data_IF_887000326316
#
_entry.id   IF_887000326316
#
_cell.length_a   1.000
_cell.length_b   1.000
_cell.length_c   1.000
_cell.angle_alpha   90.00
_cell.angle_beta   90.00
_cell.angle_gamma   90.00
#
_symmetry.space_group_name_H-M   'P 1'
#
loop_
_entity.id
_entity.type
_entity.pdbx_description
1 polymer ?
#
# COMPACT_ATOMS: atom_id res chain seq x y z
N UNK A 1 9.22 -7.59 15.54
CA UNK A 1 9.76 -6.00 15.22
C UNK A 1 8.67 -4.58 15.59
N UNK A 2 9.40 -4.03 16.42
CA UNK A 2 8.90 -3.36 17.16
C UNK A 2 6.90 -2.52 16.41
N UNK A 3 6.44 -1.95 16.69
CA UNK A 3 5.33 -1.36 16.46
C UNK A 3 5.47 0.45 16.15
N UNK A 4 5.61 0.44 14.89
CA UNK A 4 5.76 2.05 14.91
C UNK A 4 5.04 2.95 15.47
N UNK A 5 5.85 3.78 16.28
CA UNK A 5 4.98 4.55 17.41
C UNK A 5 4.19 5.24 16.12
N UNK A 6 3.03 6.12 16.78
CA UNK A 6 2.33 7.07 16.23
C UNK A 6 2.89 8.60 16.00
N UNK A 7 2.51 8.72 14.47
CA UNK A 7 3.57 9.38 13.73
C UNK A 7 2.70 10.80 15.05
N UNK A 8 3.77 11.65 15.62
CA UNK A 8 3.43 12.81 15.92
C UNK A 8 3.15 14.20 15.13
N UNK A 9 2.71 14.78 15.09
CA UNK A 9 2.71 15.54 14.19
C UNK A 9 3.68 17.40 14.38
N UNK A 10 4.02 16.81 15.76
CA UNK A 10 4.54 17.70 16.40
C UNK A 10 6.22 16.95 16.62
N UNK A 11 6.15 16.60 15.61
CA UNK A 11 8.00 15.75 15.69
C UNK A 11 8.96 16.39 14.87
N UNK A 12 9.77 16.48 16.13
CA UNK A 12 10.92 17.60 16.02
C UNK A 12 12.18 16.93 14.89
N UNK A 13 11.71 15.63 14.23
CA UNK A 13 12.81 14.88 13.80
C UNK A 13 13.71 14.08 14.50
N UNK A 14 13.60 13.90 15.73
CA UNK A 14 14.10 13.21 17.05
C UNK A 14 14.00 11.60 16.62
N UNK A 15 12.52 10.98 16.45
CA UNK A 15 12.39 10.30 16.13
C UNK A 15 13.04 9.49 14.92
N UNK A 16 13.44 10.23 13.84
CA UNK A 16 14.01 9.50 12.60
C UNK A 16 15.54 9.52 13.04
N UNK A 17 16.29 10.32 13.84
CA UNK A 17 17.32 10.52 13.56
C UNK A 17 17.65 9.27 14.94
N UNK A 18 16.69 8.77 15.75
CA UNK A 18 16.82 7.32 16.66
C UNK A 18 16.02 6.53 16.38
N UNK A 19 15.75 6.12 14.91
CA UNK A 19 15.48 5.07 14.78
C UNK A 19 16.43 4.09 14.40
N UNK A 20 16.36 2.84 15.36
CA UNK A 20 17.35 1.74 15.26
C UNK A 20 17.17 0.74 14.72
N UNK A 21 17.59 0.25 13.65
CA UNK A 21 17.25 -1.22 12.98
C UNK A 21 17.92 -1.82 13.30
N UNK A 22 17.36 -2.64 13.87
CA UNK A 22 17.78 -4.24 14.32
C UNK A 22 18.37 -5.09 13.03
N UNK A 23 19.74 -5.07 13.01
CA UNK A 23 20.57 -6.08 11.88
C UNK A 23 21.11 -7.22 12.71
N UNK A 24 20.40 -8.18 12.03
CA UNK A 24 20.84 -9.35 12.25
C UNK A 24 22.07 -9.74 11.29
N UNK A 25 23.51 -9.86 12.01
CA UNK A 25 24.24 -10.56 10.66
C UNK A 25 24.08 -11.96 10.49
N UNK A 26 23.09 -12.76 10.33
CA UNK A 26 22.96 -14.18 10.11
C UNK A 26 21.70 -14.11 8.79
N UNK A 27 21.07 -12.62 8.78
CA UNK A 27 20.04 -12.13 7.50
C UNK A 27 21.28 -12.00 6.32
N UNK A 28 22.69 -13.01 6.10
CA UNK A 28 22.97 -12.39 4.73
C UNK A 28 22.57 -13.47 4.24
N UNK A 29 22.36 -12.89 2.72
CA UNK A 29 21.83 -13.16 1.20
C UNK A 29 20.27 -13.94 1.52
N UNK A 30 19.52 -13.41 2.01
CA UNK A 30 17.70 -14.03 0.83
C UNK A 30 18.45 -14.58 -0.29
N UNK A 31 18.15 -15.78 -0.35
CA UNK A 31 18.32 -16.86 -1.46
C UNK A 31 17.49 -15.89 -2.75
N UNK A 32 18.55 -15.98 -3.80
CA UNK A 32 18.37 -15.75 -5.52
C UNK A 32 16.48 -15.75 -5.42
N UNK A 33 15.81 -16.86 -5.60
CA UNK A 33 14.88 -17.41 -5.54
C UNK A 33 13.59 -15.66 -4.74
N UNK A 34 13.79 -15.72 -3.58
CA UNK A 34 13.56 -15.19 -2.12
C UNK A 34 13.37 -13.51 -2.72
N UNK A 35 14.82 -13.44 -3.02
CA UNK A 35 15.16 -11.84 -3.33
C UNK A 35 13.92 -11.21 -4.94
N UNK A 36 14.28 -12.28 -5.70
CA UNK A 36 13.30 -11.87 -6.79
C UNK A 36 11.47 -12.05 -5.86
N UNK A 37 11.19 -12.89 -5.74
CA UNK A 37 9.94 -12.60 -5.43
C UNK A 37 9.82 -11.27 -4.60
N UNK A 38 10.44 -11.09 -3.06
CA UNK A 38 10.52 -10.04 -2.36
C UNK A 38 10.70 -8.27 -3.10
N UNK A 39 11.35 -8.46 -3.98
CA UNK A 39 11.11 -7.28 -4.90
C UNK A 39 11.38 -7.47 -6.54
N UNK A 40 10.30 -7.58 -6.78
CA UNK A 40 9.24 -8.44 -8.21
C UNK A 40 10.28 -8.18 -8.98
N UNK A 41 11.48 -8.44 -9.08
CA UNK A 41 12.76 -7.98 -10.04
C UNK A 41 12.10 -8.70 -11.26
N UNK A 42 11.45 -9.67 -11.90
CA UNK A 42 11.19 -10.09 -13.09
C UNK A 42 10.01 -9.13 -13.53
N UNK A 43 9.22 -8.78 -13.21
CA UNK A 43 8.47 -7.23 -13.39
C UNK A 43 9.56 -6.21 -13.76
N UNK A 44 9.91 -5.90 -12.80
CA UNK A 44 10.83 -4.75 -12.87
C UNK A 44 11.81 -5.00 -14.37
N UNK A 45 12.48 -6.67 -14.34
CA UNK A 45 13.17 -6.63 -15.57
C UNK A 45 12.40 -6.16 -17.03
N UNK A 46 11.20 -6.91 -16.97
CA UNK A 46 10.28 -6.94 -17.95
C UNK A 46 9.91 -5.79 -19.12
N UNK A 47 9.34 -4.34 -17.47
CA UNK A 47 9.28 -3.07 -18.25
C UNK A 47 10.45 -2.43 -18.58
N UNK A 48 11.43 -2.24 -18.09
CA UNK A 48 12.52 -1.84 -18.22
C UNK A 48 13.20 -2.12 -19.69
N UNK A 49 12.79 -3.43 -20.15
CA UNK A 49 13.08 -4.17 -21.43
C UNK A 49 12.18 -3.64 -22.04
N UNK A 50 10.97 -4.06 -21.93
CA UNK A 50 9.98 -3.47 -22.92
C UNK A 50 9.48 -2.29 -23.25
N UNK A 51 9.83 -1.19 -22.30
CA UNK A 51 9.87 0.54 -22.50
C UNK A 51 11.48 0.42 -22.83
N UNK A 52 12.44 0.09 -23.41
CA UNK A 52 13.74 0.38 -23.31
C UNK A 52 14.01 1.34 -22.37
N UNK A 53 14.14 1.61 -20.79
CA UNK A 53 14.70 2.42 -20.39
C UNK A 53 16.17 2.37 -19.88
N UNK A 54 16.83 3.57 -20.04
CA UNK A 54 18.62 3.17 -20.38
C UNK A 54 19.14 3.47 -18.54
N UNK A 55 18.25 4.69 -18.14
CA UNK A 55 19.44 4.71 -16.54
C UNK A 55 18.09 4.60 -15.50
N UNK A 56 18.32 3.61 -15.15
CA UNK A 56 17.07 3.35 -13.41
C UNK A 56 17.65 4.01 -11.97
N UNK A 57 16.75 4.41 -11.57
CA UNK A 57 17.31 4.78 -10.16
C UNK A 57 16.81 4.07 -8.49
N UNK A 58 17.17 3.66 -8.13
CA UNK A 58 16.38 2.79 -7.45
C UNK A 58 16.09 3.16 -6.04
N UNK A 59 15.19 3.75 -5.33
CA UNK A 59 15.19 4.24 -4.18
C UNK A 59 14.08 2.96 -3.23
N UNK A 60 15.04 2.92 -1.81
CA UNK A 60 15.00 1.80 -1.10
C UNK A 60 14.77 2.27 0.25
N UNK A 61 13.85 2.28 0.97
CA UNK A 61 13.67 2.68 2.65
C UNK A 61 14.74 2.51 3.67
N UNK A 62 15.25 2.51 4.42
CA UNK A 62 16.43 2.24 5.48
C UNK A 62 16.32 0.69 5.96
N UNK A 63 15.57 0.04 6.00
CA UNK A 63 15.09 -0.99 6.14
C UNK A 63 15.59 -2.25 5.04
N UNK A 64 15.08 -1.52 3.91
CA UNK A 64 15.44 -2.50 2.71
C UNK A 64 16.66 -1.90 2.33
N UNK A 65 17.35 -1.29 2.91
CA UNK A 65 18.94 -0.86 2.29
C UNK A 65 19.67 -2.34 2.18
N UNK A 66 19.71 -3.14 3.09
CA UNK A 66 20.68 -4.00 3.21
C UNK A 66 20.59 -5.01 2.05
N UNK A 67 19.64 -5.04 1.06
CA UNK A 67 19.56 -6.17 -0.19
C UNK A 67 19.90 -5.33 -1.27
N UNK A 68 20.10 -3.99 -1.01
CA UNK A 68 20.01 -2.87 -2.36
C UNK A 68 21.45 -2.80 -3.10
N UNK A 69 22.21 -3.54 -2.81
CA UNK A 69 23.30 -3.81 -3.53
C UNK A 69 23.23 -5.24 -4.40
N UNK A 70 22.71 -6.16 -3.65
CA UNK A 70 22.36 -7.80 -4.80
C UNK A 70 21.12 -7.02 -5.45
N UNK A 71 19.83 -6.27 -5.30
CA UNK A 71 18.66 -5.50 -6.33
C UNK A 71 19.77 -5.44 -7.31
N UNK A 72 20.20 -4.45 -7.61
CA UNK A 72 21.00 -3.37 -8.46
C UNK A 72 22.04 -4.49 -9.11
N UNK A 73 23.08 -5.56 -8.36
CA UNK A 73 23.34 -6.30 -9.28
C UNK A 73 22.79 -7.21 -10.56
N UNK A 74 21.63 -7.37 -9.59
CA UNK A 74 20.45 -8.63 -10.25
C UNK A 74 19.62 -8.00 -11.78
N UNK A 75 19.45 -6.80 -11.49
CA UNK A 75 18.50 -5.48 -12.46
C UNK A 75 19.64 -5.36 -13.61
N UNK A 76 20.46 -5.20 -12.89
CA UNK A 76 21.82 -4.80 -14.35
C UNK A 76 22.26 -5.92 -15.22
N UNK A 77 23.00 -6.86 -14.40
CA UNK A 77 22.93 -8.22 -14.91
C UNK A 77 21.97 -8.93 -16.07
N UNK A 78 20.73 -8.86 -15.64
CA UNK A 78 19.40 -9.12 -16.04
C UNK A 78 19.24 -7.98 -17.12
N UNK A 79 19.08 -7.10 -17.25
CA UNK A 79 18.71 -5.56 -18.50
C UNK A 79 20.20 -4.96 -19.21
N UNK A 80 21.20 -5.27 -18.84
CA UNK A 80 22.50 -4.82 -19.27
C UNK A 80 22.53 -3.52 -18.97
N UNK A 81 21.48 -2.23 -18.82
CA UNK A 81 21.09 -1.45 -18.52
C UNK A 81 21.84 -0.43 -17.30
N UNK A 82 22.15 1.27 -17.13
CA UNK A 82 22.61 1.71 -16.44
C UNK A 82 21.63 1.92 -15.08
N UNK A 83 22.03 1.67 -13.38
CA UNK A 83 21.19 1.43 -12.60
C UNK A 83 22.14 1.77 -11.44
N UNK A 84 21.51 2.55 -10.66
CA UNK A 84 21.78 3.91 -9.69
C UNK A 84 20.96 3.60 -8.12
N UNK A 85 21.53 3.64 -7.29
CA UNK A 85 20.95 3.50 -5.38
C UNK A 85 20.71 4.92 -5.16
N UNK A 86 19.66 5.41 -5.28
CA UNK A 86 19.52 7.06 -4.29
C UNK A 86 20.35 6.67 -3.28
N UNK A 87 20.56 7.97 -2.68
CA UNK A 87 21.29 7.84 -0.96
C UNK A 87 20.32 8.55 -0.31
N UNK A 88 19.41 9.28 -0.80
CA UNK A 88 18.25 10.43 0.03
C UNK A 88 17.06 9.92 0.69
N UNK A 89 16.87 9.08 1.46
CA UNK A 89 15.71 8.30 1.53
C UNK A 89 14.98 7.93 3.31
N UNK A 90 16.31 8.61 3.91
CA UNK A 90 15.99 8.25 5.42
C UNK A 90 14.64 9.12 6.43
N UNK A 91 14.37 10.50 5.49
CA UNK A 91 13.53 11.50 5.94
C UNK A 91 12.91 11.91 4.54
N UNK A 92 11.24 10.77 4.82
CA UNK A 92 10.65 11.11 3.85
C UNK A 92 10.57 9.48 2.95
N UNK A 93 10.96 8.38 3.80
CA UNK A 93 11.16 7.61 2.43
C UNK A 93 10.13 6.89 1.75
N UNK A 94 8.69 7.48 1.95
CA UNK A 94 7.53 7.00 1.24
C UNK A 94 7.21 7.98 0.21
N UNK A 95 8.21 9.16 0.20
CA UNK A 95 7.65 9.78 -1.29
C UNK A 95 8.88 9.27 -2.34
N UNK A 96 8.91 10.01 -3.50
CA UNK A 96 9.61 9.54 -4.33
C UNK A 96 10.65 10.75 -4.85
N UNK A 97 11.99 10.55 -4.93
CA UNK A 97 12.69 11.84 -4.83
C UNK A 97 13.05 11.61 -6.51
N UNK A 98 12.52 12.48 -7.28
CA UNK A 98 12.43 12.81 -8.36
C UNK A 98 14.23 13.73 -8.58
N UNK A 99 14.34 14.35 -7.95
CA UNK A 99 15.62 15.32 -7.74
C UNK A 99 17.30 14.32 -7.80
N UNK A 100 17.13 13.60 -6.79
CA UNK A 100 18.12 13.09 -7.28
C UNK A 100 18.01 11.67 -8.08
N UNK A 101 16.78 11.49 -8.55
CA UNK A 101 16.81 10.25 -9.91
C UNK A 101 17.32 11.36 -11.04
N UNK A 102 17.08 12.90 -10.75
CA UNK A 102 17.54 13.75 -12.21
C UNK A 102 18.76 13.93 -12.28
N UNK A 103 19.43 14.23 -11.01
CA UNK A 103 20.96 14.34 -11.43
C UNK A 103 21.53 13.12 -11.91
N UNK A 104 21.51 11.46 -12.00
CA UNK A 104 22.09 10.63 -12.74
C UNK A 104 21.41 10.26 -14.44
N UNK A 105 19.85 11.50 -14.93
CA UNK A 105 19.45 11.58 -15.93
C UNK A 105 18.41 10.19 -15.99
N UNK A 106 18.00 9.91 -14.77
CA UNK A 106 16.92 8.84 -15.18
C UNK A 106 15.68 8.85 -15.76
N UNK A 107 15.86 7.44 -16.83
CA UNK A 107 14.13 7.38 -16.95
C UNK A 107 13.23 6.43 -16.60
N UNK A 108 13.63 5.93 -15.49
CA UNK A 108 12.73 5.71 -14.25
C UNK A 108 13.03 5.25 -13.14
N UNK A 109 12.09 5.64 -12.12
CA UNK A 109 12.58 5.63 -10.51
C UNK A 109 11.88 4.26 -10.41
N UNK A 110 12.29 3.06 -9.61
CA UNK A 110 11.80 1.93 -9.06
C UNK A 110 11.93 2.23 -7.16
N UNK A 111 10.94 2.21 -6.62
CA UNK A 111 10.21 2.75 -5.26
C UNK A 111 10.22 1.50 -4.89
N UNK A 112 10.71 0.91 -3.66
CA UNK A 112 10.48 -0.23 -2.75
C UNK A 112 10.01 0.33 -1.24
N UNK A 113 8.83 -0.60 -1.01
CA UNK A 113 8.66 -0.28 -0.04
C UNK A 113 7.12 0.80 0.17
N UNK A 114 7.19 0.91 1.63
CA UNK A 114 6.12 1.86 2.00
C UNK A 114 5.80 3.34 0.71
N UNK A 115 4.54 3.57 0.56
CA UNK A 115 4.47 4.88 -0.23
C UNK A 115 3.68 5.86 0.38
N UNK A 116 3.40 7.05 -0.19
CA UNK A 116 2.58 7.96 0.04
C UNK A 116 2.23 8.23 -1.03
N UNK A 117 2.51 7.29 -2.55
CA UNK A 117 1.84 7.60 -3.85
C UNK A 117 2.18 9.39 -4.72
N UNK A 118 2.83 9.68 -3.89
CA UNK A 118 3.23 10.94 -4.11
C UNK A 118 3.52 11.50 -5.87
N UNK A 119 2.77 12.03 -6.46
CA UNK A 119 2.51 12.20 -8.34
C UNK A 119 4.30 12.67 -8.66
N UNK A 120 4.83 12.35 -9.80
CA UNK A 120 5.37 12.66 -9.62
C UNK A 120 5.46 13.54 -11.30
N UNK A 121 6.22 14.45 -11.59
CA UNK A 121 5.91 15.31 -12.53
C UNK A 121 7.01 15.30 -13.78
N UNK A 122 7.45 14.49 -14.09
CA UNK A 122 8.71 14.09 -14.84
C UNK A 122 8.94 12.46 -15.34
N UNK A 123 9.27 12.06 -13.95
CA UNK A 123 9.97 10.70 -14.63
C UNK A 123 8.96 9.45 -14.00
N UNK A 124 8.81 8.91 -14.73
CA UNK A 124 7.92 7.48 -14.72
C UNK A 124 8.39 6.60 -13.10
N UNK A 125 7.30 6.35 -12.48
CA UNK A 125 7.59 5.55 -11.18
C UNK A 125 6.87 4.04 -11.39
N UNK A 126 8.11 3.05 -11.05
CA UNK A 126 7.34 1.46 -10.71
C UNK A 126 7.65 1.68 -9.01
N UNK A 127 6.48 1.00 -8.56
CA UNK A 127 6.35 0.72 -6.98
C UNK A 127 6.64 -0.45 -7.11
N UNK A 128 7.05 -0.79 -5.80
CA UNK A 128 7.20 -2.26 -5.71
C UNK A 128 7.13 -2.05 -4.19
N UNK A 129 6.13 -3.05 -3.75
CA UNK A 129 5.60 -3.03 -2.58
C UNK A 129 6.14 -4.51 -2.07
N UNK A 130 6.57 -4.11 -0.58
CA UNK A 130 6.71 -5.43 0.44
C UNK A 130 5.33 -5.89 0.73
N UNK A 131 5.79 -7.22 -0.14
CA UNK A 131 4.63 -8.40 0.34
C UNK A 131 5.06 -8.48 1.64
N UNK A 132 3.30 -8.46 2.72
CA UNK A 132 3.80 -9.14 3.43
C UNK A 132 2.65 -10.15 3.68
N UNK A 133 3.41 -11.10 4.38
CA UNK A 133 2.50 -12.55 4.17
C UNK A 133 1.22 -12.32 5.29
N UNK A 134 0.08 -12.69 4.75
CA UNK A 134 -1.20 -13.20 5.72
C UNK A 134 -1.57 -14.26 5.24
N UNK A 135 -2.42 -15.37 6.67
CA UNK A 135 -3.14 -16.17 6.32
C UNK A 135 -4.74 -15.86 5.68
N UNK A 136 -4.46 -16.22 4.33
CA UNK A 136 -5.60 -15.41 3.71
C UNK A 136 -7.02 -16.43 4.41
N UNK A 137 -6.80 -17.96 4.79
CA UNK A 137 -8.07 -18.42 5.27
C UNK A 137 -8.66 -17.62 6.34
N UNK A 138 -7.38 -17.62 7.29
CA UNK A 138 -7.49 -16.98 8.90
C UNK A 138 -8.12 -15.81 8.55
N UNK A 139 -7.81 -15.26 8.07
CA UNK A 139 -8.12 -13.21 7.91
C UNK A 139 -9.69 -13.80 7.57
N UNK A 140 -10.05 -14.53 6.13
CA UNK A 140 -10.95 -14.53 5.99
C UNK A 140 -12.34 -15.29 6.65
N UNK A 141 -12.11 -16.08 7.68
CA UNK A 141 -13.28 -17.04 8.64
C UNK A 141 -12.58 -15.83 9.62
N UNK A 142 -12.17 -14.77 10.32
CA UNK A 142 -12.13 -13.68 11.00
C UNK A 142 -13.15 -12.75 10.78
N UNK A 143 -13.20 -12.27 9.59
CA UNK A 143 -13.65 -11.37 8.93
C UNK A 143 -15.37 -12.20 8.28
N UNK A 144 -15.29 -12.74 7.74
CA UNK A 144 -17.04 -13.53 7.84
C UNK A 144 -17.36 -13.46 9.65
N UNK A 145 -16.65 -14.25 10.12
CA UNK A 145 -17.36 -14.39 11.52
C UNK A 145 -17.89 -13.08 12.10
N UNK A 146 -17.46 -11.54 11.99
CA UNK A 146 -17.68 -10.51 12.56
C UNK A 146 -18.37 -10.17 11.16
N UNK A 147 -18.54 -10.34 9.91
CA UNK A 147 -19.72 -9.47 8.85
C UNK A 147 -20.91 -10.31 9.43
N UNK A 148 -21.07 -11.27 9.78
CA UNK A 148 -22.00 -12.79 10.27
C UNK A 148 -22.75 -11.91 11.50
N UNK A 149 -22.05 -11.49 12.57
CA UNK A 149 -22.17 -10.98 13.95
C UNK A 149 -23.14 -9.66 13.74
N UNK A 150 -22.87 -9.10 12.95
CA UNK A 150 -23.46 -7.75 12.63
C UNK A 150 -24.23 -7.40 11.76
N UNK A 151 -24.15 -8.81 10.73
CA UNK A 151 -25.20 -8.49 9.29
C UNK A 151 -25.54 -7.16 8.38
N UNK A 152 -24.61 -7.01 7.63
CA UNK A 152 -24.45 -5.74 7.35
C UNK A 152 -24.92 -5.87 6.15
N UNK A 153 -25.72 -5.30 5.41
CA UNK A 153 -25.64 -5.08 3.71
C UNK A 153 -25.01 -5.15 2.76
N UNK A 154 -23.73 -4.07 3.27
CA UNK A 154 -22.63 -3.84 2.41
C UNK A 154 -21.66 -3.99 3.22
N UNK A 155 -20.55 -4.21 2.79
CA UNK A 155 -18.99 -4.30 3.26
C UNK A 155 -18.16 -3.74 2.40
N UNK A 156 -17.29 -2.23 2.41
CA UNK A 156 -16.23 -1.71 1.80
C UNK A 156 -14.89 -2.42 2.31
N UNK A 157 -13.94 -3.09 1.68
CA UNK A 157 -12.83 -3.84 2.51
C UNK A 157 -11.76 -3.30 1.55
N UNK A 158 -10.83 -2.60 2.16
CA UNK A 158 -9.76 -1.56 2.28
C UNK A 158 -8.62 -2.43 2.76
N UNK A 159 -7.75 -1.85 1.83
CA UNK A 159 -5.88 -3.18 1.90
C UNK A 159 -5.20 -1.99 1.95
N UNK A 160 -4.42 -1.84 3.10
CA UNK A 160 -2.66 -1.32 2.62
C UNK A 160 -2.28 -2.26 1.89
N UNK A 161 -1.05 -1.35 1.47
CA UNK A 161 -0.32 -1.70 0.13
C UNK A 161 0.31 -2.92 0.72
N UNK A 162 0.66 -3.24 1.73
CA UNK A 162 1.83 -4.52 1.79
C UNK A 162 1.06 -5.97 1.67
N UNK A 163 -0.38 -6.01 1.73
CA UNK A 163 -1.10 -6.71 2.01
C UNK A 163 -2.17 -7.04 0.61
N UNK A 164 -1.65 -5.54 -0.40
CA UNK A 164 -2.62 -5.74 -1.72
C UNK A 164 -2.30 -7.35 -2.51
N UNK A 165 -1.38 -7.69 -2.78
CA UNK A 165 -1.25 -9.08 -3.25
C UNK A 165 -2.57 -9.87 -2.92
N UNK A 166 -2.75 -9.66 -1.50
CA UNK A 166 -4.12 -11.03 -1.30
C UNK A 166 -5.83 -10.46 -1.61
N UNK A 167 -6.04 -9.51 -1.70
CA UNK A 167 -6.76 -8.90 -2.20
C UNK A 167 -7.87 -9.51 -2.83
N UNK A 168 -7.74 -9.90 -4.28
CA UNK A 168 -8.04 -10.76 -4.78
C UNK A 168 -8.54 -12.56 -4.03
N UNK A 169 -7.86 -12.63 -4.04
CA UNK A 169 -8.30 -14.09 -2.74
C UNK A 169 -9.49 -13.80 -1.89
N UNK A 170 -8.59 -12.94 -1.53
CA UNK A 170 -9.53 -12.33 0.34
C UNK A 170 -10.91 -11.96 -0.43
N UNK A 171 -11.52 -11.33 -1.17
CA UNK A 171 -12.64 -10.23 -1.57
C UNK A 171 -13.26 -11.61 -2.54
N UNK A 172 -12.45 -12.86 -3.10
CA UNK A 172 -12.78 -14.00 -3.38
C UNK A 172 -13.93 -14.86 -2.63
N UNK A 173 -13.32 -15.14 -1.60
CA UNK A 173 -13.57 -16.24 -0.61
C UNK A 173 -14.64 -15.57 0.75
N UNK A 174 -14.44 -14.42 0.86
CA UNK A 174 -15.77 -13.63 1.04
C UNK A 174 -16.90 -13.58 0.67
N UNK A 175 -17.01 -13.02 -0.40
CA UNK A 175 -18.20 -13.54 -1.31
C UNK A 175 -18.94 -14.57 -1.28
N UNK A 176 -17.76 -16.05 -1.59
CA UNK A 176 -18.58 -16.98 -1.00
C UNK A 176 -19.16 -17.70 -0.07
N UNK A 177 -18.46 -16.86 1.04
CA UNK A 177 -18.63 -16.98 2.72
C UNK A 177 -20.24 -15.96 3.14
N UNK A 178 -20.26 -15.15 2.88
CA UNK A 178 -20.85 -13.92 3.53
C UNK A 178 -22.09 -13.70 2.62
N UNK A 179 -23.36 -13.08 3.33
CA UNK A 179 -24.53 -12.58 2.30
C UNK A 179 -24.45 -11.26 2.14
N UNK A 180 -23.44 -10.50 2.98
CA UNK A 180 -22.98 -9.26 2.53
C UNK A 180 -22.60 -8.87 1.07
N UNK A 181 -23.06 -7.97 0.59
CA UNK A 181 -22.58 -7.44 -0.77
C UNK A 181 -21.13 -6.93 -0.35
N UNK A 182 -19.94 -7.15 -0.93
CA UNK A 182 -18.38 -6.71 -0.33
C UNK A 182 -17.72 -6.35 -1.69
N UNK A 183 -17.79 -5.03 -1.35
CA UNK A 183 -17.25 -4.00 -2.09
C UNK A 183 -15.56 -3.50 -2.03
N UNK A 184 -14.47 -4.06 -2.95
CA UNK A 184 -13.22 -3.62 -3.02
C UNK A 184 -12.91 -2.82 -4.06
N UNK A 185 -12.30 -1.53 -3.79
CA UNK A 185 -11.55 -1.05 -5.01
C UNK A 185 -10.96 -2.11 -5.90
N UNK A 186 -11.09 -1.70 -7.32
CA UNK A 186 -10.21 -2.42 -8.35
C UNK A 186 -8.67 -2.16 -7.98
N UNK A 187 -8.20 -3.60 -8.43
CA UNK A 187 -6.50 -3.24 -9.10
C UNK A 187 -6.40 -2.71 -9.90
N UNK A 188 -6.31 -1.62 -10.17
CA UNK A 188 -5.45 -0.94 -11.39
C UNK A 188 -3.95 -1.03 -11.59
N UNK A 189 -3.78 -2.04 -12.90
CA UNK A 189 -2.25 -1.76 -13.57
C UNK A 189 -0.95 -0.40 -12.83
N UNK A 190 -2.20 0.47 -13.31
CA UNK A 190 -1.40 2.20 -12.63
C UNK A 190 -0.83 2.21 -11.48
N UNK A 191 -1.66 1.32 -10.66
CA UNK A 191 -1.09 1.76 -8.91
C UNK A 191 0.21 1.39 -8.60
N UNK A 192 0.81 0.25 -9.72
CA UNK A 192 2.46 0.28 -9.41
C UNK A 192 2.97 0.78 -10.29
N UNK A 193 2.52 1.31 -11.36
CA UNK A 193 3.32 1.99 -12.45
C UNK A 193 2.66 3.17 -12.60
N UNK A 194 3.41 4.55 -12.43
CA UNK A 194 2.89 5.91 -12.85
C UNK A 194 3.69 6.36 -13.64
N UNK A 195 3.44 7.06 -14.82
CA UNK A 195 3.71 7.89 -15.99
C UNK A 195 3.47 9.30 -15.93
N UNK A 196 3.95 10.00 -15.54
CA UNK A 196 3.53 11.81 -15.42
C UNK A 196 2.91 12.03 -17.45
N UNK A 197 3.83 11.61 -18.22
CA UNK A 197 3.57 11.95 -19.51
C UNK A 197 2.27 11.18 -20.16
N UNK A 198 1.71 9.98 -19.48
CA UNK A 198 0.88 9.50 -20.02
C UNK A 198 -0.94 9.84 -19.63
N UNK A 199 -0.46 10.26 -17.95
CA UNK A 199 -1.48 10.50 -16.75
C UNK A 199 -2.48 11.81 -17.02
N UNK A 200 -1.58 12.83 -18.17
CA UNK A 200 -1.98 14.25 -18.43
C UNK A 200 -3.45 14.40 -19.07
N UNK A 201 -4.04 12.98 -19.37
CA UNK A 201 -5.61 13.20 -20.34
C UNK A 201 -6.50 13.02 -19.16
N UNK A 202 -6.84 12.69 -17.61
CA UNK A 202 -8.13 12.33 -16.90
C UNK A 202 -7.71 12.58 -15.72
N UNK A 203 -7.17 13.67 -15.01
CA UNK A 203 -7.26 13.66 -13.65
C UNK A 203 -7.73 15.57 -13.24
N UNK A 204 -8.78 15.82 -13.71
CA UNK A 204 -9.65 16.95 -13.42
C UNK A 204 -10.68 16.48 -12.29
N UNK A 205 -10.96 15.59 -11.61
CA UNK A 205 -11.59 15.49 -10.55
C UNK A 205 -10.68 15.47 -9.11
N UNK A 206 -11.29 16.45 -8.35
CA UNK A 206 -11.13 16.64 -6.63
C UNK A 206 -11.81 15.01 -6.01
N UNK A 207 -10.74 14.52 -5.62
CA UNK A 207 -11.45 13.26 -4.89
C UNK A 207 -10.09 12.87 -4.30
N UNK A 208 -10.83 12.84 -2.66
CA UNK A 208 -9.63 11.97 -1.75
C UNK A 208 -9.06 10.78 -2.27
N UNK A 209 -8.00 10.92 -2.81
CA UNK A 209 -6.96 10.22 -2.94
C UNK A 209 -6.18 9.48 -1.63
N UNK A 210 -6.51 8.57 -0.70
CA UNK A 210 -6.62 7.99 0.43
C UNK A 210 -5.35 7.05 -0.27
N UNK A 211 -4.06 7.26 -0.54
CA UNK A 211 -3.02 6.12 -0.79
C UNK A 211 -3.48 5.58 -2.38
N UNK A 212 -3.52 6.52 -3.02
CA UNK A 212 -3.63 6.30 -4.74
C UNK A 212 -4.69 5.64 -5.08
N UNK A 213 -5.93 5.04 -4.17
CA UNK A 213 -7.26 4.61 -4.15
C UNK A 213 -8.06 5.60 -5.47
N UNK A 214 -7.67 5.81 -6.61
CA UNK A 214 -8.81 5.94 -7.08
C UNK A 214 -10.32 5.51 -7.21
N UNK A 215 -11.09 5.88 -6.31
CA UNK A 215 -12.15 5.80 -6.22
C UNK A 215 -12.85 6.68 -7.43
N UNK A 216 -12.86 5.86 -8.42
CA UNK A 216 -13.67 6.53 -9.35
C UNK A 216 -14.99 6.03 -9.27
N UNK A 217 -16.25 7.33 -9.30
CA UNK A 217 -17.28 7.54 -8.96
C UNK A 217 -18.70 6.18 -9.17
N UNK A 218 -17.82 5.28 -9.87
CA UNK A 218 -18.27 3.63 -9.86
C UNK A 218 -18.48 2.65 -9.03
N UNK A 219 -17.77 3.27 -7.83
CA UNK A 219 -19.21 2.51 -6.93
C UNK A 219 -20.61 3.31 -6.98
N UNK A 220 -21.31 2.97 -8.31
CA UNK A 220 -22.62 3.20 -8.17
C UNK A 220 -23.40 3.11 -6.51
N UNK A 221 -23.10 3.86 -5.70
CA UNK A 221 -23.71 4.31 -4.96
C UNK A 221 -24.82 5.01 -5.74
N UNK A 222 -26.22 3.42 -5.71
CA UNK A 222 -26.94 3.51 -6.48
C UNK A 222 -27.73 4.99 -5.91
N UNK A 223 -27.48 6.10 -6.17
CA UNK A 223 -28.33 6.96 -5.36
C UNK A 223 -29.82 7.48 -5.89
N UNK A 224 -30.24 6.07 -6.20
CA UNK A 224 -32.02 6.32 -6.59
C UNK A 224 -32.09 5.78 -5.63
N UNK A 225 -31.98 5.32 -4.70
CA UNK A 225 -32.71 5.04 -3.56
C UNK A 225 -32.40 5.14 -1.88
N UNK A 226 -33.12 5.95 -1.11
CA UNK A 226 -32.56 6.82 -0.39
C UNK A 226 -32.33 6.07 1.20
N UNK A 227 -32.72 4.69 0.65
CA UNK A 227 -33.21 3.49 1.93
C UNK A 227 -32.18 2.56 2.17
N UNK A 228 -30.62 2.88 1.34
CA UNK A 228 -29.65 1.30 1.73
C UNK A 228 -28.90 2.50 2.67
N UNK A 229 -28.86 1.38 3.90
CA UNK A 229 -27.59 1.57 4.83
C UNK A 229 -26.06 1.86 4.73
N UNK A 230 -25.36 2.73 5.24
CA UNK A 230 -23.68 2.97 4.68
C UNK A 230 -23.18 1.66 4.65
N UNK A 231 -22.08 1.17 4.34
CA UNK A 231 -21.57 0.20 4.20
C UNK A 231 -20.59 -0.13 5.08
N UNK A 232 -20.02 -0.88 5.63
CA UNK A 232 -19.20 -1.13 7.15
C UNK A 232 -18.04 -0.99 6.79
N UNK A 233 -16.77 -0.94 7.07
CA UNK A 233 -15.50 -0.46 6.31
C UNK A 233 -14.85 -1.05 7.12
N UNK A 234 -14.20 -2.25 6.24
CA UNK A 234 -13.51 -3.60 7.57
C UNK A 234 -11.46 -3.07 6.15
N UNK A 235 -10.54 -2.64 7.21
CA UNK A 235 -9.20 -2.31 6.78
C UNK A 235 -8.65 -3.43 7.00
N UNK A 236 -7.35 -4.13 6.09
CA UNK A 236 -6.69 -4.94 6.15
C UNK A 236 -5.52 -4.42 6.05
N UNK A 237 -4.98 -4.12 7.02
CA UNK A 237 -3.77 -3.34 7.40
C UNK A 237 -3.04 -3.59 8.51
N UNK A 238 -2.11 -2.39 9.26
CA UNK A 238 -1.48 -2.97 10.40
C UNK A 238 -1.84 -1.23 11.09
N UNK A 239 -2.15 -0.73 12.45
CA UNK A 239 -2.62 0.81 13.15
C UNK A 239 -0.95 1.00 12.65
N UNK A 240 -1.78 2.26 12.28
CA UNK A 240 -0.45 3.38 11.93
C UNK A 240 -1.50 4.39 11.24
N UNK A 241 -0.60 5.60 10.96
CA UNK A 241 -1.25 7.12 10.40
C UNK A 241 -2.34 6.81 9.01
N UNK A 242 -1.89 5.85 8.42
CA UNK A 242 -3.05 5.52 7.20
C UNK A 242 -4.13 5.06 7.85
N UNK A 243 -4.68 4.15 8.91
CA UNK A 243 -5.88 4.16 9.32
C UNK A 243 -6.21 5.19 10.65
N UNK A 244 -4.88 5.85 10.81
CA UNK A 244 -5.73 7.19 11.61
C UNK A 244 -6.31 7.86 10.63
N UNK A 245 -5.41 8.79 9.64
CA UNK A 245 -6.22 9.31 8.54
C UNK A 245 -7.13 9.14 7.70
N UNK A 246 -7.56 7.72 7.62
CA UNK A 246 -9.05 6.89 7.54
C UNK A 246 -9.95 6.98 8.18
N UNK A 247 -9.60 6.97 9.71
CA UNK A 247 -10.61 7.49 10.72
C UNK A 247 -10.87 8.96 10.39
N UNK A 248 -10.21 9.86 10.51
CA UNK A 248 -10.23 10.98 10.98
C UNK A 248 -10.54 11.98 9.26
N UNK A 249 -10.41 11.51 8.23
CA UNK A 249 -11.58 12.13 7.20
C UNK A 249 -12.69 11.24 7.23
N UNK A 250 -13.21 10.39 7.67
CA UNK A 250 -14.50 10.20 7.45
C UNK A 250 -15.39 10.56 8.91
N UNK A 251 -14.93 11.40 9.76
CA UNK A 251 -15.20 11.84 11.23
C UNK A 251 -16.69 12.30 10.96
N UNK A 252 -17.01 13.15 9.70
CA UNK A 252 -18.28 13.42 9.40
C UNK A 252 -19.56 12.61 9.21
N UNK A 253 -18.92 11.75 8.64
CA UNK A 253 -20.53 10.22 7.84
C UNK A 253 -20.50 9.71 8.80
N UNK A 254 -20.25 9.41 10.15
CA UNK A 254 -20.00 8.43 10.98
C UNK A 254 -21.32 7.94 11.85
N UNK A 255 -22.43 7.86 11.25
CA UNK A 255 -23.50 6.96 11.54
C UNK A 255 -23.28 5.31 10.55
N UNK A 256 -22.73 4.51 11.74
CA UNK A 256 -22.81 3.27 11.19
C UNK A 256 -21.70 2.80 10.84
N UNK A 257 -20.48 3.44 10.52
CA UNK A 257 -18.66 3.32 10.63
C UNK A 257 -18.33 2.49 11.72
N UNK A 258 -18.21 1.13 11.23
CA UNK A 258 -17.03 0.21 12.16
C UNK A 258 -16.12 0.00 11.50
N UNK A 259 -14.70 0.51 12.01
CA UNK A 259 -13.55 -0.16 11.62
C UNK A 259 -13.01 -0.95 12.43
N UNK A 260 -12.82 -2.17 11.83
CA UNK A 260 -12.01 -3.23 12.00
C UNK A 260 -10.39 -3.21 11.35
N UNK A 261 -9.01 -3.60 11.83
CA UNK A 261 -7.78 -3.63 11.63
C UNK A 261 -7.35 -5.01 11.63
N UNK A 262 -6.78 -5.85 10.78
CA UNK A 262 -6.34 -7.38 10.81
C UNK A 262 -4.75 -7.29 11.51
N UNK A 263 -4.53 -7.38 12.87
CA UNK A 263 -3.54 -7.32 13.85
C UNK A 263 -2.55 -8.28 13.23
N UNK A 264 -1.45 -8.06 12.32
CA UNK A 264 -0.80 -9.70 11.81
C UNK A 264 0.02 -10.32 13.32
N UNK A 265 0.58 -9.54 14.27
CA UNK A 265 0.64 -10.01 15.40
C UNK A 265 0.00 -11.06 16.10
N UNK A 266 -1.14 -11.02 16.21
CA UNK A 266 -1.91 -11.57 17.12
C UNK A 266 -2.63 -12.35 16.28
N UNK A 267 -2.31 -12.45 14.55
CA UNK A 267 -3.75 -12.93 13.67
C UNK A 267 -5.08 -11.89 14.55
N UNK A 268 -6.50 -12.44 14.29
CA UNK A 268 -7.27 -11.93 14.88
C UNK A 268 -7.19 -10.14 14.11
N UNK A 269 -8.83 -10.12 14.19
CA UNK A 269 -9.12 -8.80 13.53
C UNK A 269 -9.57 -7.96 15.22
N UNK A 270 -9.09 -6.80 14.93
CA UNK A 270 -9.31 -5.72 16.26
C UNK A 270 -10.33 -4.70 15.71
N UNK A 271 -11.96 -4.69 16.27
CA UNK A 271 -12.76 -3.38 16.21
C UNK A 271 -11.35 -2.32 16.80
N UNK A 272 -10.82 -1.34 15.61
CA UNK A 272 -10.67 -0.19 16.25
C UNK A 272 -11.27 0.78 16.88
N UNK A 273 -12.35 1.05 16.38
CA UNK A 273 -13.71 2.14 16.37
C UNK A 273 -15.38 1.96 16.08
N UNK A 274 -16.01 2.15 17.07
CA UNK A 274 -17.39 1.46 17.19
C UNK A 274 -17.79 2.75 16.98
N UNK A 275 -18.37 3.65 15.88
CA UNK A 275 -19.28 5.01 16.21
C UNK A 275 -20.76 4.26 16.77
N UNK A 276 -21.20 3.92 17.85
CA UNK A 276 -22.73 3.48 18.40
C UNK A 276 -23.25 5.21 18.75
N UNK A 277 -24.05 5.40 17.63
CA UNK A 277 -24.82 6.38 18.47
C UNK A 277 -25.21 6.15 19.59
N UNK A 278 -25.78 7.23 20.61
CA UNK A 278 -26.38 7.21 21.88
C UNK A 278 -28.03 7.34 21.10
N UNK A 279 -28.62 5.80 21.50
CA UNK A 279 -30.19 6.11 21.21
C UNK A 279 -30.77 7.43 21.67
N UNK A 280 -31.65 7.77 21.32
CA UNK A 280 -32.62 8.73 20.88
C UNK A 280 -33.27 9.57 19.82
#
# INVERSE_FOLDING_TARGET
>A
MDAISPVNIDNDGSSVIQKTLLYSKDEKTTDLSSLNQKYELDKTCNLIISRNYSNIALQFPDNLLVDSAAVFSEIRNRTAKNVYILGDTTFGSCCVDEVAASHVNADLIVHYGNTCLSHTSRIPVLYVYSNHHIDIMDAASKISTNIDSINPSQVLLLFDQFYRHSQVDLVSILNESCKSQILSPSKNDTDTFFDPKVSTISQQDSLLSLDGFSFSNNIEVDTGDSSKADPIIIYVGHEGPKLTNLIMSRKEQVINTSFYYYYYYFKTVLLAYLSISPLN
#
